data_IF_332524434240
#
_entry.id   IF_332524434240
#
_cell.length_a   1.000
_cell.length_b   1.000
_cell.length_c   1.000
_cell.angle_alpha   90.00
_cell.angle_beta   90.00
_cell.angle_gamma   90.00
#
_symmetry.space_group_name_H-M   'P 1'
#
loop_
_entity.id
_entity.type
_entity.pdbx_description
1 polymer ?
#
# COMPACT_ATOMS: atom_id res chain seq x y z
N UNK A 1 -24.24 13.59 -1.36
CA UNK A 1 -22.91 12.12 -1.94
C UNK A 1 -22.53 11.59 -0.70
N UNK A 2 -22.66 10.33 -0.16
CA UNK A 2 -21.79 9.53 0.46
C UNK A 2 -20.56 9.38 0.13
N UNK A 3 -19.46 9.52 1.27
CA UNK A 3 -18.39 8.94 0.56
C UNK A 3 -18.63 7.45 0.46
N UNK A 4 -18.11 6.88 -0.39
CA UNK A 4 -18.07 5.33 -0.41
C UNK A 4 -16.77 5.34 0.30
N UNK A 5 -16.80 4.16 1.77
CA UNK A 5 -15.48 3.95 2.21
C UNK A 5 -14.18 3.30 1.30
N UNK A 6 -13.01 3.35 1.87
CA UNK A 6 -11.87 2.85 1.30
C UNK A 6 -12.18 1.09 1.61
N UNK A 7 -11.84 0.70 0.30
CA UNK A 7 -11.21 -0.93 0.19
C UNK A 7 -9.97 -1.44 -0.09
N UNK A 8 -9.60 -1.95 1.21
CA UNK A 8 -8.38 -2.20 1.65
C UNK A 8 -7.84 -3.99 1.14
N UNK A 9 -7.46 -4.05 0.43
CA UNK A 9 -7.23 -5.61 0.12
C UNK A 9 -5.32 -5.72 0.60
N UNK A 10 -5.39 -7.28 1.01
CA UNK A 10 -3.92 -7.51 1.96
C UNK A 10 -3.45 -8.79 0.99
N UNK A 11 -2.49 -8.88 0.97
CA UNK A 11 -1.45 -9.59 0.33
C UNK A 11 -2.14 -11.56 1.14
N UNK A 12 -1.95 -11.26 1.89
CA UNK A 12 -2.46 -12.78 2.87
C UNK A 12 -3.17 -12.78 3.83
N UNK A 13 -4.54 -12.10 3.50
CA UNK A 13 -5.78 -11.86 4.57
C UNK A 13 -6.69 -11.28 3.63
N UNK A 14 -8.07 -11.77 3.75
CA UNK A 14 -9.27 -11.24 3.61
C UNK A 14 -9.58 -9.42 3.53
N UNK A 15 -9.50 -9.49 2.38
CA UNK A 15 -10.12 -7.71 2.18
C UNK A 15 -11.09 -6.91 3.68
N UNK A 16 -10.41 -5.73 3.66
CA UNK A 16 -11.31 -4.98 4.38
C UNK A 16 -12.20 -4.36 3.42
N UNK A 17 -13.48 -4.25 3.61
CA UNK A 17 -14.41 -3.07 2.47
C UNK A 17 -15.01 -2.41 2.65
N UNK A 18 -14.94 -1.18 2.49
CA UNK A 18 -15.87 0.41 2.78
C UNK A 18 -15.45 0.60 4.05
N UNK A 19 -14.37 0.24 4.78
CA UNK A 19 -13.80 1.36 5.78
C UNK A 19 -13.83 2.84 5.85
N UNK A 20 -14.32 3.25 7.08
CA UNK A 20 -14.40 4.38 6.96
C UNK A 20 -13.70 4.88 8.53
N UNK A 21 -13.47 4.18 8.96
CA UNK A 21 -12.31 4.56 10.39
C UNK A 21 -11.54 3.88 10.44
N UNK A 22 -10.12 4.39 10.87
CA UNK A 22 -8.87 3.58 11.54
C UNK A 22 -8.84 2.28 12.32
N UNK A 23 -9.86 2.47 13.14
CA UNK A 23 -9.96 1.49 14.29
C UNK A 23 -10.57 0.19 13.67
N UNK A 24 -10.87 0.19 12.28
CA UNK A 24 -11.91 -0.43 11.80
C UNK A 24 -10.10 -1.89 11.09
N UNK A 25 -8.75 -0.78 10.75
CA UNK A 25 -8.23 -1.94 10.47
C UNK A 25 -7.08 -2.41 11.78
N UNK A 26 -7.17 -1.71 12.98
CA UNK A 26 -6.45 -2.29 13.77
C UNK A 26 -6.49 -4.11 13.92
N UNK A 27 -7.80 -4.50 13.94
CA UNK A 27 -8.18 -6.00 14.29
C UNK A 27 -7.18 -6.67 13.30
N UNK A 28 -7.28 -6.07 11.84
CA UNK A 28 -6.53 -6.67 10.81
C UNK A 28 -5.11 -6.76 10.61
N UNK A 29 -4.43 -5.80 11.52
CA UNK A 29 -2.96 -6.00 12.19
C UNK A 29 -2.38 -7.10 13.38
N UNK A 30 -3.51 -7.19 13.85
CA UNK A 30 -3.32 -8.00 15.15
C UNK A 30 -2.37 -9.60 14.81
N UNK A 31 -2.41 -9.96 13.78
CA UNK A 31 -1.81 -11.27 13.13
C UNK A 31 -0.28 -11.21 12.68
N UNK A 32 0.23 -11.26 12.80
CA UNK A 32 1.95 -11.83 12.00
C UNK A 32 1.63 -11.95 10.84
N UNK A 33 1.97 -11.48 9.66
CA UNK A 33 1.70 -12.13 8.02
C UNK A 33 2.68 -13.01 7.73
N UNK A 34 2.43 -13.83 6.70
CA UNK A 34 2.98 -14.54 5.76
C UNK A 34 4.43 -13.74 5.02
N UNK A 35 5.32 -14.07 4.82
CA UNK A 35 6.20 -13.77 4.12
C UNK A 35 6.37 -13.23 2.64
N UNK A 36 5.12 -14.14 2.15
CA UNK A 36 4.90 -14.17 0.67
C UNK A 36 3.89 -12.40 0.04
N UNK A 37 4.52 -11.88 -1.08
CA UNK A 37 4.24 -10.54 -1.85
C UNK A 37 3.64 -11.22 -2.79
N UNK A 38 2.45 -11.96 -2.85
CA UNK A 38 1.79 -12.24 -3.99
C UNK A 38 0.69 -10.48 -4.80
N UNK A 39 1.48 -9.69 -4.78
CA UNK A 39 1.06 -8.34 -5.32
C UNK A 39 0.39 -9.06 -6.76
N UNK A 40 0.80 -9.63 -7.65
CA UNK A 40 -0.04 -10.05 -9.06
C UNK A 40 -1.33 -10.96 -8.60
N UNK A 41 -1.31 -11.75 -7.60
CA UNK A 41 -2.44 -12.61 -7.54
C UNK A 41 -3.71 -11.26 -6.70
N UNK A 42 -3.78 -10.76 -6.22
CA UNK A 42 -4.22 -9.79 -5.48
C UNK A 42 -4.56 -8.76 -6.50
N UNK A 43 -3.65 -8.13 -7.38
CA UNK A 43 -4.10 -7.23 -8.28
C UNK A 43 -5.06 -7.30 -9.45
N UNK A 44 -4.78 -8.90 -10.05
CA UNK A 44 -5.85 -9.53 -10.43
C UNK A 44 -7.35 -9.73 -9.93
N UNK A 45 -7.44 -10.10 -9.10
CA UNK A 45 -8.26 -10.36 -8.00
C UNK A 45 -9.11 -8.89 -7.76
N UNK A 46 -8.80 -8.22 -7.82
CA UNK A 46 -9.38 -6.65 -7.37
C UNK A 46 -10.10 -6.29 -8.85
N UNK A 47 -8.82 -6.13 -9.73
CA UNK A 47 -9.45 -6.04 -11.59
C UNK A 47 -10.60 -6.77 -12.11
N UNK A 48 -10.86 -8.12 -11.28
CA UNK A 48 -12.11 -8.66 -11.16
C UNK A 48 -13.30 -8.35 -10.87
N UNK A 49 -12.96 -8.51 -9.41
CA UNK A 49 -14.19 -7.76 -8.23
C UNK A 49 -14.50 -6.32 -8.55
N UNK A 50 -13.67 -5.35 -9.21
CA UNK A 50 -14.28 -4.16 -9.43
C UNK A 50 -14.58 -4.11 -10.99
N UNK A 51 -14.76 -4.78 -12.29
CA UNK A 51 -14.88 -5.01 -13.38
C UNK A 51 -16.30 -3.96 -13.64
N UNK A 52 -17.06 -4.25 -12.73
CA UNK A 52 -18.59 -3.19 -12.62
C UNK A 52 -18.45 -2.01 -12.58
N UNK A 53 -17.68 -1.35 -11.74
CA UNK A 53 -17.51 -0.40 -10.93
C UNK A 53 -16.24 0.39 -12.09
N UNK A 54 -14.97 0.00 -12.90
CA UNK A 54 -14.78 0.56 -13.62
C UNK A 54 -16.08 0.72 -15.10
N UNK A 55 -16.58 0.20 -15.07
CA UNK A 55 -17.35 0.57 -16.33
C UNK A 55 -18.02 2.22 -15.79
N UNK A 56 -18.81 2.29 -14.69
CA UNK A 56 -19.08 3.50 -14.30
C UNK A 56 -18.19 4.35 -13.91
N UNK A 57 -17.22 4.55 -13.46
CA UNK A 57 -16.03 5.43 -12.52
C UNK A 57 -14.41 4.63 -12.51
N UNK A 58 -13.80 6.11 -12.34
CA UNK A 58 -12.51 5.54 -12.15
C UNK A 58 -12.24 4.86 -11.17
N UNK A 59 -11.45 3.87 -11.20
CA UNK A 59 -10.67 3.13 -10.43
C UNK A 59 -9.11 3.61 -9.78
N UNK A 60 -8.90 4.26 -8.53
CA UNK A 60 -7.41 4.20 -7.88
C UNK A 60 -7.20 3.31 -7.68
N UNK A 61 -5.77 2.14 -7.66
CA UNK A 61 -5.14 1.36 -6.60
C UNK A 61 -3.93 2.09 -6.65
N UNK A 62 -3.90 1.99 -4.74
CA UNK A 62 -2.05 2.06 -4.17
C UNK A 62 -1.73 0.94 -4.15
N UNK A 63 -0.90 0.45 -4.22
CA UNK A 63 -0.14 -0.63 -3.73
C UNK A 63 1.06 0.18 -2.72
N UNK A 64 1.00 -0.63 -1.08
CA UNK A 64 2.01 -0.49 -0.58
C UNK A 64 2.80 -1.58 -0.42
N UNK A 65 4.07 -1.34 -0.75
CA UNK A 65 5.05 -2.79 -0.63
C UNK A 65 6.07 -2.08 -0.31
N UNK A 66 6.95 -3.08 0.76
CA UNK A 66 8.07 -2.96 0.91
C UNK A 66 9.80 -4.31 0.67
N UNK A 67 8.82 -4.96 -0.63
CA UNK A 67 9.37 -5.82 -1.22
C UNK A 67 9.32 -5.88 -2.49
N UNK A 68 10.23 -7.08 -3.00
CA UNK A 68 9.62 -7.78 -4.88
C UNK A 68 8.55 -8.33 -4.78
N UNK A 69 7.62 -8.47 -5.49
CA UNK A 69 6.46 -9.25 -5.99
C UNK A 69 6.90 -10.68 -5.96
N UNK A 70 5.95 -11.71 -5.69
CA UNK A 70 6.73 -13.05 -5.54
C UNK A 70 5.59 -13.78 -6.62
N UNK A 71 6.01 -15.12 -6.36
CA UNK A 71 5.39 -16.13 -6.77
C UNK A 71 4.26 -16.85 -5.59
N UNK A 72 3.49 -17.85 -5.92
CA UNK A 72 2.92 -18.65 -4.51
C UNK A 72 3.76 -19.65 -4.45
N UNK A 73 5.30 -19.64 -4.66
CA UNK A 73 6.27 -20.27 -4.42
C UNK A 73 7.48 -19.28 -3.79
N UNK A 74 7.11 -17.98 -3.33
CA UNK A 74 8.05 -17.03 -2.86
C UNK A 74 9.14 -16.28 -3.93
N UNK A 75 9.26 -16.98 -4.66
CA UNK A 75 9.99 -16.47 -5.77
C UNK A 75 9.54 -15.38 -6.76
N UNK A 76 10.82 -14.70 -6.46
CA UNK A 76 10.69 -12.71 -7.05
C UNK A 76 10.02 -13.62 -8.67
N UNK A 77 8.38 -12.60 -8.76
CA UNK A 77 7.94 -12.54 -10.12
C UNK A 77 7.53 -11.41 -10.65
N UNK A 78 8.09 -10.43 -10.95
CA UNK A 78 8.04 -9.36 -11.41
C UNK A 78 7.75 -8.90 -12.86
N UNK A 79 7.93 -10.30 -13.91
CA UNK A 79 7.41 -10.41 -15.23
C UNK A 79 5.70 -10.29 -15.13
N UNK A 80 5.53 -11.22 -14.43
CA UNK A 80 3.80 -11.29 -14.19
C UNK A 80 3.07 -10.02 -13.18
N UNK A 81 3.82 -8.95 -12.77
CA UNK A 81 3.22 -7.90 -12.25
C UNK A 81 3.33 -7.12 -13.39
N UNK A 82 4.49 -6.94 -14.21
CA UNK A 82 4.76 -6.31 -15.67
C UNK A 82 3.54 -6.87 -16.44
N UNK A 83 3.33 -8.02 -16.88
CA UNK A 83 2.32 -8.35 -17.87
C UNK A 83 0.67 -7.65 -17.31
N UNK A 84 0.77 -7.94 -15.90
CA UNK A 84 -0.85 -7.54 -15.30
C UNK A 84 -0.96 -6.13 -15.48
N UNK A 85 0.37 -5.06 -15.22
CA UNK A 85 0.21 -3.76 -15.30
C UNK A 85 -0.52 -3.19 -16.93
N UNK A 86 0.73 -3.91 -18.25
CA UNK A 86 0.36 -3.48 -19.69
C UNK A 86 -0.81 -4.05 -19.92
N UNK A 87 -0.59 -5.21 -19.81
CA UNK A 87 -1.79 -5.95 -20.66
C UNK A 87 -3.14 -6.49 -20.10
N UNK A 88 -2.90 -7.39 -19.07
CA UNK A 88 -4.69 -7.63 -18.33
C UNK A 88 -5.52 -6.15 -17.79
N UNK A 89 -4.67 -5.08 -17.15
CA UNK A 89 -5.39 -3.88 -16.71
C UNK A 89 -6.68 -3.39 -17.83
N UNK A 90 -6.38 -3.34 -19.69
CA UNK A 90 -7.18 -3.09 -20.50
C UNK A 90 -7.86 -1.79 -20.15
N UNK A 91 -8.08 -0.60 -19.41
CA UNK A 91 -8.53 0.18 -19.07
C UNK A 91 -7.60 1.22 -18.57
N UNK A 92 -6.25 1.60 -19.49
CA UNK A 92 -5.60 2.82 -18.60
C UNK A 92 -6.08 3.55 -18.13
N UNK A 93 -6.71 4.33 -19.01
CA UNK A 93 -7.40 5.68 -18.81
C UNK A 93 -8.88 5.34 -17.65
N UNK A 94 -8.92 4.31 -17.18
CA UNK A 94 -10.52 4.45 -15.69
C UNK A 94 -9.60 3.97 -14.77
N UNK A 95 -8.57 3.20 -14.97
CA UNK A 95 -7.81 2.79 -13.90
C UNK A 95 -6.72 3.07 -14.06
N UNK A 96 -6.29 3.88 -12.21
CA UNK A 96 -4.74 4.41 -12.39
C UNK A 96 -4.19 3.01 -11.09
N UNK A 97 -3.34 2.98 -11.45
CA UNK A 97 -2.20 2.40 -10.26
C UNK A 97 -1.00 3.35 -9.76
N UNK A 98 -0.63 3.41 -8.57
CA UNK A 98 0.08 4.35 -8.19
C UNK A 98 1.12 3.18 -6.85
N UNK A 99 2.51 2.89 -6.85
CA UNK A 99 2.86 2.48 -6.24
C UNK A 99 3.54 3.28 -4.87
N UNK A 100 3.70 2.77 -3.73
CA UNK A 100 4.01 3.57 -2.21
C UNK A 100 5.29 2.34 -2.19
N UNK A 101 6.38 3.24 -1.99
CA UNK A 101 7.66 1.99 -1.47
C UNK A 101 7.91 2.40 -0.26
N UNK A 102 7.58 1.13 0.92
CA UNK A 102 7.60 1.44 2.07
C UNK A 102 9.33 0.51 2.83
N UNK A 103 10.03 0.60 1.98
CA UNK A 103 11.45 0.08 2.36
C UNK A 103 12.53 1.33 2.20
N UNK A 104 13.45 1.22 3.08
CA UNK A 104 14.78 1.56 2.59
C UNK A 104 16.22 0.88 1.91
N UNK A 105 15.39 -0.45 1.20
CA UNK A 105 16.34 -1.11 0.45
C UNK A 105 15.83 -0.35 -0.83
N UNK A 106 16.51 0.26 -1.86
CA UNK A 106 16.20 0.66 -3.24
C UNK A 106 16.39 -0.60 -3.73
N UNK A 107 17.14 -1.90 -3.39
CA UNK A 107 16.81 -2.43 -4.31
C UNK A 107 15.93 -3.57 -4.39
N UNK A 108 14.88 -3.73 -3.32
CA UNK A 108 13.84 -4.30 -2.77
C UNK A 108 12.74 -3.92 -3.95
N UNK A 109 12.87 -2.56 -4.44
CA UNK A 109 11.98 -1.57 -5.26
C UNK A 109 12.54 -1.47 -6.27
N UNK A 110 13.54 -1.64 -6.83
CA UNK A 110 14.28 -1.33 -8.35
C UNK A 110 13.53 -1.57 -9.63
N UNK A 111 12.75 -2.76 -9.36
CA UNK A 111 11.72 -3.24 -10.28
C UNK A 111 10.38 -2.07 -10.76
N UNK A 112 10.15 -1.01 -9.71
CA UNK A 112 9.32 0.14 -10.06
C UNK A 112 10.08 1.17 -10.63
N UNK A 113 10.84 0.32 -12.18
CA UNK A 113 10.85 1.67 -13.12
C UNK A 113 10.79 2.95 -13.08
N UNK A 114 11.10 3.87 -13.32
CA UNK A 114 11.16 5.46 -13.38
C UNK A 114 9.92 5.83 -14.66
N UNK A 115 9.34 4.80 -15.10
CA UNK A 115 8.05 4.54 -15.81
C UNK A 115 6.71 4.54 -15.13
N UNK A 116 6.84 3.86 -13.79
CA UNK A 116 5.77 3.84 -13.00
C UNK A 116 5.66 5.44 -11.91
N UNK A 117 4.82 5.61 -11.94
CA UNK A 117 4.55 7.11 -11.03
C UNK A 117 4.54 6.79 -9.62
N UNK A 118 6.18 6.86 -9.42
CA UNK A 118 6.18 6.59 -7.98
C UNK A 118 5.66 7.90 -7.05
N UNK A 119 4.58 7.98 -6.43
CA UNK A 119 4.69 8.64 -5.62
C UNK A 119 5.16 8.81 -4.31
N UNK A 120 6.29 9.63 -4.26
CA UNK A 120 6.73 10.33 -2.64
C UNK A 120 6.71 11.29 -1.95
N UNK A 121 5.00 11.02 -1.54
CA UNK A 121 4.26 11.75 -1.12
C UNK A 121 4.14 11.54 0.32
N UNK A 122 4.73 12.12 1.77
CA UNK A 122 4.78 12.32 2.91
C UNK A 122 3.85 12.04 3.87
N UNK A 123 3.65 10.04 3.23
CA UNK A 123 3.43 8.75 3.78
C UNK A 123 4.02 8.26 4.47
N UNK A 124 5.54 8.20 4.17
CA UNK A 124 7.08 7.72 4.94
C UNK A 124 6.08 7.42 6.38
N UNK A 125 5.86 8.27 7.15
CA UNK A 125 5.35 8.49 8.44
C UNK A 125 4.03 7.32 9.25
N UNK A 126 3.14 7.55 8.30
CA UNK A 126 2.03 6.63 8.49
C UNK A 126 2.05 5.41 8.22
N UNK A 127 2.24 5.10 7.43
CA UNK A 127 2.54 3.63 6.87
C UNK A 127 3.62 2.49 7.79
N UNK A 128 5.13 3.38 7.90
CA UNK A 128 5.56 2.40 8.46
C UNK A 128 5.30 2.31 9.97
N UNK A 129 4.31 3.30 10.44
CA UNK A 129 3.66 2.98 12.15
C UNK A 129 2.73 1.51 11.85
N UNK A 130 2.16 1.44 10.73
CA UNK A 130 0.89 0.71 10.51
C UNK A 130 1.73 -0.95 9.98
N UNK A 131 2.95 -0.76 9.28
CA UNK A 131 3.69 -1.86 8.30
C UNK A 131 4.51 -2.51 9.27
N UNK A 132 5.37 -1.45 10.20
CA UNK A 132 6.48 -2.22 10.82
C UNK A 132 6.34 -1.32 12.62
N UNK A 133 5.25 -2.04 13.29
CA UNK A 133 5.50 -0.89 14.69
C UNK A 133 6.69 -1.19 15.36
N UNK A 134 6.99 -2.15 15.12
CA UNK A 134 7.96 -2.81 15.88
C UNK A 134 10.00 -1.96 15.54
N UNK A 135 9.85 -1.71 14.46
CA UNK A 135 11.27 -0.90 13.99
C UNK A 135 11.23 0.51 14.89
N UNK A 136 10.26 0.81 15.29
CA UNK A 136 10.60 2.50 15.85
C UNK A 136 9.74 2.64 17.20
N UNK A 137 9.51 2.11 17.62
CA UNK A 137 9.18 2.10 18.93
C UNK A 137 10.80 2.07 20.00
N UNK A 138 11.48 1.50 19.72
CA UNK A 138 12.86 1.45 19.97
C UNK A 138 13.57 2.83 19.90
N UNK A 139 12.68 3.74 19.33
CA UNK A 139 14.21 4.87 19.49
C UNK A 139 13.36 5.86 20.23
N UNK A 140 12.16 6.11 20.48
CA UNK A 140 11.71 7.34 20.95
C UNK A 140 11.94 6.89 22.58
N UNK A 141 13.06 7.06 23.36
CA UNK A 141 13.97 7.47 24.67
C UNK A 141 14.40 8.07 24.42
N UNK A 142 14.27 9.31 25.02
CA UNK A 142 15.00 10.61 25.53
C UNK A 142 16.11 11.05 24.92
N UNK A 143 15.47 12.70 24.62
CA UNK A 143 16.59 13.88 24.49
C UNK A 143 15.14 14.85 24.78
N UNK A 144 15.85 15.90 26.03
CA UNK A 144 14.70 17.19 26.22
C UNK A 144 15.28 18.02 24.93
N UNK A 145 14.26 18.53 25.23
CA UNK A 145 14.40 19.49 23.69
C UNK A 145 13.86 20.88 24.58
N UNK A 146 14.93 22.18 24.82
CA UNK A 146 14.60 23.14 25.54
C UNK A 146 14.16 24.21 24.12
N UNK A 147 13.33 25.38 24.60
CA UNK A 147 12.39 26.33 24.14
C UNK A 147 13.26 26.89 23.02
N UNK A 148 12.68 26.47 21.70
CA UNK A 148 12.71 27.25 20.54
C UNK A 148 12.34 27.26 19.14
N UNK A 149 10.83 27.25 18.91
CA UNK A 149 9.95 27.18 17.72
C UNK A 149 10.39 26.00 16.70
N UNK A 150 8.91 25.40 16.92
CA UNK A 150 8.74 24.10 15.53
C UNK A 150 7.32 24.10 15.69
N UNK A 151 7.11 25.36 14.57
CA UNK A 151 5.24 24.72 14.11
C UNK A 151 5.05 24.04 12.73
N UNK A 152 4.45 22.91 13.53
CA UNK A 152 3.57 22.30 12.62
C UNK A 152 3.21 21.28 13.38
N UNK A 153 1.78 21.52 13.84
CA UNK A 153 0.43 20.77 14.28
C UNK A 153 0.25 19.33 13.93
N UNK A 154 0.39 18.18 14.47
CA UNK A 154 -0.18 17.50 14.96
C UNK A 154 -1.29 17.88 15.38
N UNK A 155 -2.55 18.04 15.04
CA UNK A 155 -3.88 18.50 15.49
C UNK A 155 -5.03 17.75 14.25
N UNK A 156 -5.49 16.47 15.13
CA UNK A 156 -6.93 16.36 14.84
C UNK A 156 -7.15 14.56 15.72
N UNK A 157 -7.55 15.08 16.60
CA UNK A 157 -8.09 14.10 17.51
C UNK A 157 -8.10 12.37 17.71
#
# INVERSE_FOLDING_TARGET
>A
MLLQGLDIYFLNRSPLLHVKHLSELIPAFAQPHNSLTSITHVLRQILQAKQNEIQERKLLIIIATDGQPTDDYGKTDTGSLERVLKHERKSADKILITFCACTDDDQAVGYLSPRTTISFFVWRLCITNIIRPDRYFAKLDQKPVGPRNMQACCSLM
#
